data_IF_511893532180
#
_entry.id   IF_511893532180
#
_cell.length_a   1.000
_cell.length_b   1.000
_cell.length_c   1.000
_cell.angle_alpha   90.00
_cell.angle_beta   90.00
_cell.angle_gamma   90.00
#
_symmetry.space_group_name_H-M   'P 1'
#
loop_
_entity.id
_entity.type
_entity.pdbx_description
1 polymer ?
#
# COMPACT_ATOMS: atom_id res chain seq x y z
N UNK A 1 27.89 -24.43 -0.44
CA UNK A 1 28.07 -23.02 0.39
C UNK A 1 27.01 -22.86 1.56
N UNK A 2 27.49 -23.20 2.70
CA UNK A 2 26.59 -22.78 4.00
C UNK A 2 25.89 -21.85 3.91
N UNK A 3 24.21 -21.84 4.32
CA UNK A 3 23.10 -20.90 3.90
C UNK A 3 23.35 -19.84 5.26
N UNK A 4 24.64 -18.77 5.58
CA UNK A 4 24.62 -17.92 6.57
C UNK A 4 23.00 -17.53 7.03
N UNK A 5 22.07 -17.67 8.19
CA UNK A 5 21.19 -17.41 8.46
C UNK A 5 21.53 -15.91 9.26
N UNK A 6 20.65 -14.67 9.17
CA UNK A 6 20.92 -13.77 9.82
C UNK A 6 19.52 -13.84 10.39
N UNK A 7 19.61 -13.25 11.50
CA UNK A 7 18.24 -12.89 12.52
C UNK A 7 18.25 -11.56 12.07
N UNK A 8 16.87 -11.17 11.29
CA UNK A 8 16.45 -9.78 11.20
C UNK A 8 15.09 -9.21 11.73
N UNK A 9 15.35 -8.02 12.34
CA UNK A 9 14.17 -7.62 13.05
C UNK A 9 12.98 -7.24 11.89
N UNK A 10 11.77 -8.08 12.76
CA UNK A 10 10.25 -7.88 12.24
C UNK A 10 10.09 -6.58 11.41
N UNK A 11 9.87 -6.84 9.73
CA UNK A 11 9.57 -6.03 8.62
C UNK A 11 7.85 -5.08 9.03
N UNK A 12 7.73 -4.18 9.72
CA UNK A 12 6.43 -3.03 10.13
C UNK A 12 6.43 -2.50 8.56
N UNK A 13 5.01 -2.15 8.53
CA UNK A 13 5.21 -1.51 7.57
C UNK A 13 4.11 0.11 8.51
N UNK A 14 4.25 1.27 8.22
CA UNK A 14 3.48 2.30 8.39
C UNK A 14 2.17 2.43 8.35
N UNK A 15 1.31 2.63 9.40
CA UNK A 15 0.14 3.13 8.76
C UNK A 15 -0.90 3.95 9.59
N UNK A 16 -1.54 5.34 9.25
CA UNK A 16 -1.93 5.77 10.17
C UNK A 16 -3.37 5.81 9.92
N UNK A 17 -3.89 5.05 11.59
CA UNK A 17 -5.18 4.79 11.74
C UNK A 17 -5.96 6.34 12.11
N UNK A 18 -7.08 6.70 11.25
CA UNK A 18 -8.33 7.79 11.84
C UNK A 18 -9.48 7.42 12.52
N UNK A 19 -8.96 7.69 13.65
CA UNK A 19 -9.34 7.12 14.87
C UNK A 19 -10.68 7.58 14.57
N UNK A 20 -11.12 8.77 14.30
CA UNK A 20 -12.19 9.03 14.33
C UNK A 20 -13.22 8.07 13.76
N UNK A 21 -12.84 7.32 12.41
CA UNK A 21 -13.44 6.45 11.61
C UNK A 21 -13.90 4.98 12.43
N UNK A 22 -13.38 5.05 13.92
CA UNK A 22 -13.79 3.71 14.44
C UNK A 22 -14.69 2.96 15.10
N UNK A 23 -15.73 2.37 14.22
CA UNK A 23 -16.85 1.71 14.64
C UNK A 23 -16.75 0.68 15.65
N UNK A 24 -17.08 0.82 16.98
CA UNK A 24 -17.25 -0.14 18.47
C UNK A 24 -17.75 -1.03 18.13
N UNK A 25 -19.39 -1.07 17.78
CA UNK A 25 -20.02 -2.39 17.62
C UNK A 25 -19.98 -2.92 16.73
N UNK A 26 -19.32 -2.57 15.45
CA UNK A 26 -18.76 -3.50 14.19
C UNK A 26 -17.36 -4.21 14.51
N UNK A 27 -16.45 -3.34 15.57
CA UNK A 27 -15.23 -3.42 15.60
C UNK A 27 -14.57 -3.40 14.32
N UNK A 28 -14.70 -2.07 13.23
CA UNK A 28 -14.04 -1.86 12.20
C UNK A 28 -13.46 -0.38 12.60
N UNK A 29 -12.37 0.03 11.36
CA UNK A 29 -11.75 1.07 11.15
C UNK A 29 -11.95 1.36 10.04
N UNK A 30 -11.79 2.78 8.65
CA UNK A 30 -11.61 2.66 7.80
C UNK A 30 -10.32 2.98 7.36
N UNK A 31 -9.35 2.40 6.85
CA UNK A 31 -8.22 2.72 5.78
C UNK A 31 -8.18 3.43 4.96
N UNK A 32 -7.16 4.38 4.73
CA UNK A 32 -7.06 4.71 3.27
C UNK A 32 -5.44 3.93 2.70
N UNK A 33 -5.73 3.34 1.86
CA UNK A 33 -4.41 2.47 1.48
C UNK A 33 -3.58 3.40 0.50
N UNK A 34 -3.88 4.79 -0.77
CA UNK A 34 -3.61 5.34 -1.14
C UNK A 34 -4.25 6.47 -1.13
N UNK A 35 -3.57 7.49 -1.86
CA UNK A 35 -4.47 8.75 -2.37
C UNK A 35 -3.74 9.37 -3.81
N UNK A 36 -3.54 8.19 -4.69
CA UNK A 36 -2.31 8.30 -5.87
C UNK A 36 -1.08 8.83 -5.82
N UNK A 37 -0.13 7.95 -5.51
CA UNK A 37 1.10 8.39 -5.35
C UNK A 37 1.76 8.51 -6.72
N UNK A 38 2.85 9.53 -6.19
CA UNK A 38 3.38 9.68 -7.81
C UNK A 38 5.01 9.23 -7.62
N UNK A 39 5.35 8.52 -8.78
CA UNK A 39 6.66 8.67 -8.90
C UNK A 39 7.44 9.03 -10.54
N UNK A 40 8.49 9.01 -10.03
CA UNK A 40 9.78 9.18 -11.55
C UNK A 40 9.81 8.12 -12.07
N UNK A 41 9.80 7.93 -13.40
CA UNK A 41 9.96 6.87 -14.04
C UNK A 41 11.61 7.38 -14.97
N UNK A 42 12.31 6.62 -14.60
CA UNK A 42 13.68 6.85 -15.30
C UNK A 42 13.86 6.42 -16.37
N UNK A 43 14.00 6.95 -17.80
CA UNK A 43 14.12 6.41 -18.88
C UNK A 43 15.56 6.18 -19.56
N UNK A 44 15.65 5.30 -20.00
CA UNK A 44 17.06 5.22 -20.86
C UNK A 44 17.92 6.28 -21.84
N UNK A 45 16.40 6.29 -22.82
CA UNK A 45 17.26 7.12 -23.99
C UNK A 45 16.54 8.53 -23.63
N UNK A 46 15.87 8.48 -23.00
CA UNK A 46 14.68 9.60 -23.19
C UNK A 46 14.83 10.86 -21.88
N UNK A 47 13.76 11.08 -21.95
CA UNK A 47 13.38 12.05 -20.48
C UNK A 47 13.15 11.27 -19.69
N UNK A 48 13.54 11.67 -18.23
CA UNK A 48 11.88 10.70 -17.17
C UNK A 48 10.73 11.46 -17.43
N UNK A 49 9.59 10.83 -16.68
CA UNK A 49 8.55 11.53 -16.61
C UNK A 49 7.88 10.53 -15.53
N UNK A 50 6.64 11.49 -14.80
CA UNK A 50 6.21 11.00 -13.75
C UNK A 50 5.41 10.35 -13.73
N UNK A 51 4.90 9.26 -13.15
CA UNK A 51 3.53 8.41 -13.65
C UNK A 51 2.90 8.59 -11.62
N UNK A 52 1.38 8.53 -12.12
CA UNK A 52 0.53 8.20 -11.13
C UNK A 52 -0.15 7.29 -11.10
N UNK A 53 -0.34 6.84 -9.38
CA UNK A 53 -1.56 5.80 -8.91
C UNK A 53 -2.44 6.04 -9.62
N UNK A 54 -3.43 5.81 -10.61
CA UNK A 54 -5.03 6.16 -10.74
C UNK A 54 -5.89 5.44 -9.48
N UNK A 55 -6.59 6.02 -9.23
CA UNK A 55 -8.03 6.26 -8.15
C UNK A 55 -9.19 5.85 -8.54
N UNK A 56 -9.11 5.65 -9.92
CA UNK A 56 -9.80 5.66 -10.83
C UNK A 56 -10.86 4.33 -10.93
N UNK A 57 -12.19 4.10 -10.52
CA UNK A 57 -12.88 2.59 -10.47
C UNK A 57 -12.27 1.50 -11.16
N UNK A 58 -11.98 0.40 -11.01
CA UNK A 58 -11.42 -0.61 -11.78
C UNK A 58 -10.01 -0.52 -12.20
N UNK A 59 -9.86 0.61 -12.08
CA UNK A 59 -8.00 0.37 -11.65
C UNK A 59 -7.33 -0.28 -10.55
N UNK A 60 -8.60 -0.78 -9.74
CA UNK A 60 -7.86 -1.06 -8.19
C UNK A 60 -9.10 -2.26 -7.92
N UNK A 61 -8.52 -3.70 -7.67
CA UNK A 61 -9.05 -4.37 -7.49
C UNK A 61 -9.73 -4.71 -5.88
N UNK A 62 -10.72 -4.04 -5.57
CA UNK A 62 -11.20 -3.18 -4.09
C UNK A 62 -11.94 -4.83 -3.40
N UNK A 63 -12.26 -5.60 -4.50
CA UNK A 63 -13.11 -6.90 -3.55
C UNK A 63 -12.12 -7.38 -3.11
N UNK A 64 -10.91 -7.62 -3.95
CA UNK A 64 -9.73 -8.39 -3.14
C UNK A 64 -9.20 -7.66 -1.70
N UNK A 65 -9.33 -6.39 -1.84
CA UNK A 65 -8.95 -5.83 -0.42
C UNK A 65 -9.74 -5.99 0.61
N UNK A 66 -11.17 -5.62 0.03
CA UNK A 66 -12.31 -5.93 1.29
C UNK A 66 -12.53 -7.49 1.64
N UNK A 67 -11.87 -8.46 1.16
CA UNK A 67 -11.55 -9.66 1.29
C UNK A 67 -10.42 -10.51 2.17
N UNK A 68 -9.45 -9.17 3.04
CA UNK A 68 -8.85 -9.75 3.78
C UNK A 68 -7.49 -9.70 2.90
N UNK A 69 -6.98 -8.85 1.74
CA UNK A 69 -6.00 -9.28 1.56
C UNK A 69 -5.09 -8.08 1.98
N UNK A 70 -3.75 -8.10 1.90
CA UNK A 70 -2.74 -7.62 2.94
C UNK A 70 -3.15 -5.82 2.06
N UNK A 71 -3.05 -4.74 2.61
CA UNK A 71 -3.15 -3.08 1.96
C UNK A 71 -1.59 -2.85 2.23
N UNK A 72 -0.89 -3.62 2.63
CA UNK A 72 0.98 -2.94 2.56
C UNK A 72 1.79 -4.04 2.23
#
# INVERSE_FOLDING_TARGET
>A
MPKDTIQMPAMMRDVSVRAETVNEEARTVDVVWSTGSERVVPRFFDEAFIEQLSMDDGAVRLDRLNNGAPVL
#
